data_IF_869440362912
#
_entry.id   IF_869440362912
#
_cell.length_a   1.000
_cell.length_b   1.000
_cell.length_c   1.000
_cell.angle_alpha   90.00
_cell.angle_beta   90.00
_cell.angle_gamma   90.00
#
_symmetry.space_group_name_H-M   'P 1'
#
loop_
_entity.id
_entity.type
_entity.pdbx_description
1 polymer ?
#
# COMPACT_ATOMS: atom_id res chain seq x y z
N UNK A 1 -10.09 -8.77 -1.33
CA UNK A 1 -9.09 -7.61 -0.84
C UNK A 1 -8.80 -6.50 -1.96
N UNK A 2 -8.24 -6.91 -2.90
CA UNK A 2 -7.94 -6.74 -4.04
C UNK A 2 -9.20 -5.11 -4.55
N UNK A 3 -10.53 -5.87 -4.75
CA UNK A 3 -11.05 -4.74 -5.52
C UNK A 3 -11.82 -3.80 -4.09
N UNK A 4 -11.48 -4.10 -2.73
CA UNK A 4 -11.83 -3.29 -1.46
C UNK A 4 -10.29 -2.35 -1.59
N UNK A 5 -9.53 -2.54 -1.70
CA UNK A 5 -7.75 -1.51 -1.93
C UNK A 5 -8.00 -0.43 -2.58
N UNK A 6 -8.51 -0.96 -4.33
CA UNK A 6 -8.77 -0.03 -5.42
C UNK A 6 -9.83 0.82 -4.61
N UNK A 7 -10.78 0.11 -4.58
CA UNK A 7 -11.45 1.52 -3.94
C UNK A 7 -11.82 2.57 -3.46
N UNK A 8 -10.53 1.95 -2.19
CA UNK A 8 -10.03 3.24 -1.16
C UNK A 8 -9.13 3.67 -1.86
N UNK A 9 -8.54 3.45 -2.59
CA UNK A 9 -7.27 4.62 -3.35
C UNK A 9 -8.65 5.22 -4.10
N UNK A 10 -9.57 5.01 -4.69
CA UNK A 10 -10.06 5.95 -5.81
C UNK A 10 -10.71 7.04 -4.79
N UNK A 11 -11.22 6.63 -3.20
CA UNK A 11 -11.86 7.55 -2.37
C UNK A 11 -11.05 8.58 -1.96
N UNK A 12 -9.47 8.41 -1.99
CA UNK A 12 -8.67 9.20 -2.16
C UNK A 12 -8.31 10.32 -2.70
N UNK A 13 -8.68 9.69 -4.24
CA UNK A 13 -8.86 10.45 -5.53
C UNK A 13 -9.64 11.41 -5.06
N UNK A 14 -11.24 11.20 -4.84
CA UNK A 14 -12.15 11.88 -5.07
C UNK A 14 -12.20 13.06 -4.03
N UNK A 15 -11.31 12.47 -2.45
CA UNK A 15 -10.81 13.58 -1.66
C UNK A 15 -10.14 14.64 -2.09
N UNK A 16 -9.73 14.50 -3.08
CA UNK A 16 -8.74 15.80 -3.96
C UNK A 16 -9.67 16.76 -4.58
N UNK A 17 -10.95 16.47 -5.08
CA UNK A 17 -11.61 17.28 -5.41
C UNK A 17 -12.47 18.11 -4.67
N UNK A 18 -12.69 17.84 -2.98
CA UNK A 18 -13.77 18.35 -1.93
C UNK A 18 -13.29 20.17 -1.86
N UNK A 19 -14.58 20.50 -1.85
CA UNK A 19 -14.40 22.17 -1.19
C UNK A 19 -13.65 22.47 0.13
N UNK A 20 -13.26 21.30 0.97
CA UNK A 20 -12.87 21.21 2.35
C UNK A 20 -11.15 20.39 2.48
N UNK A 21 -10.56 20.35 1.10
CA UNK A 21 -9.85 19.66 1.10
C UNK A 21 -8.15 20.09 1.76
N UNK A 22 -8.14 19.16 2.33
CA UNK A 22 -7.23 19.81 3.74
C UNK A 22 -5.20 19.05 3.25
N UNK A 23 -5.17 19.37 2.79
CA UNK A 23 -3.83 18.38 2.32
C UNK A 23 -3.01 17.28 3.35
N UNK A 24 -2.68 18.00 4.59
CA UNK A 24 -2.34 17.29 5.85
C UNK A 24 -2.79 16.32 6.41
N UNK A 25 -4.36 16.58 6.76
CA UNK A 25 -4.83 15.01 6.79
C UNK A 25 -5.08 14.40 5.83
N UNK A 26 -4.92 14.46 4.28
CA UNK A 26 -5.24 13.79 3.10
C UNK A 26 -3.52 12.65 3.28
N UNK A 27 -2.83 13.63 3.34
CA UNK A 27 -1.49 13.02 3.18
C UNK A 27 -1.59 11.86 4.32
N UNK A 28 -1.64 11.85 5.61
CA UNK A 28 -1.82 11.35 6.75
C UNK A 28 -2.68 9.98 6.12
N UNK A 29 -3.41 10.38 5.81
CA UNK A 29 -4.51 9.26 5.60
C UNK A 29 -4.18 8.13 4.13
N UNK A 30 -3.61 8.81 3.98
CA UNK A 30 -2.91 8.05 2.35
C UNK A 30 -1.36 7.63 2.37
N UNK A 31 -1.01 8.07 3.14
CA UNK A 31 0.64 7.34 3.47
C UNK A 31 0.04 6.11 4.55
N UNK A 32 -0.78 6.11 5.62
CA UNK A 32 -1.34 5.30 6.04
C UNK A 32 -1.96 3.64 4.97
N UNK A 33 -2.76 4.36 4.59
CA UNK A 33 -3.11 3.61 3.32
C UNK A 33 -1.96 2.78 2.52
N UNK A 34 -1.22 3.52 2.02
CA UNK A 34 -0.34 3.02 1.04
C UNK A 34 0.94 2.06 1.81
N UNK A 35 0.89 2.60 2.71
CA UNK A 35 2.07 1.67 4.11
C UNK A 35 1.55 0.51 4.61
N UNK A 36 0.22 0.53 4.75
CA UNK A 36 -0.41 -1.07 5.02
C UNK A 36 -0.78 -1.79 3.66
N UNK A 37 -0.97 -1.23 2.36
CA UNK A 37 -0.80 -2.12 1.43
C UNK A 37 0.58 -2.63 0.94
N UNK A 38 1.45 -1.75 0.37
CA UNK A 38 3.01 -1.77 -0.18
C UNK A 38 3.67 -1.88 0.95
N UNK A 39 3.51 -1.34 2.38
CA UNK A 39 4.86 -1.02 2.81
C UNK A 39 5.61 0.00 2.81
N UNK A 40 6.18 0.57 4.36
CA UNK A 40 6.14 2.10 4.67
C UNK A 40 7.83 2.61 3.59
N UNK A 41 8.27 0.97 3.29
CA UNK A 41 9.49 1.58 2.65
C UNK A 41 9.24 1.73 0.91
N UNK A 42 8.00 1.68 0.48
CA UNK A 42 7.53 1.82 -1.00
C UNK A 42 8.03 3.38 -1.01
N UNK A 43 8.47 3.55 -2.36
CA UNK A 43 8.61 5.11 -3.12
C UNK A 43 7.26 5.57 -3.27
N UNK A 44 6.02 4.97 -3.18
CA UNK A 44 4.56 5.88 -3.23
C UNK A 44 4.46 6.57 -2.06
N UNK A 45 4.72 5.65 -0.47
CA UNK A 45 4.55 6.10 0.58
C UNK A 45 5.38 7.40 0.77
N UNK A 46 6.77 7.37 0.02
CA UNK A 46 7.66 8.19 0.42
C UNK A 46 7.62 9.68 -0.96
N UNK A 47 6.84 9.29 -1.63
CA UNK A 47 6.60 10.41 -2.62
C UNK A 47 5.29 11.33 -1.70
N UNK A 48 4.07 10.64 -1.44
CA UNK A 48 3.33 11.05 -0.57
C UNK A 48 3.77 12.23 0.66
N UNK A 49 4.71 11.55 1.14
CA UNK A 49 5.30 12.56 2.34
C UNK A 49 5.90 13.31 2.02
N UNK A 50 6.68 13.42 0.86
CA UNK A 50 6.53 14.53 0.18
C UNK A 50 6.05 15.09 -0.42
N UNK A 51 5.34 15.95 -0.59
CA UNK A 51 4.29 16.50 -1.71
C UNK A 51 3.84 17.41 0.07
N UNK A 52 3.84 18.78 -0.99
CA UNK A 52 3.85 20.01 -0.48
C UNK A 52 3.46 21.18 -1.37
N UNK A 53 2.90 22.35 -0.76
CA UNK A 53 2.26 23.44 -1.50
C UNK A 53 3.36 23.81 -1.41
N UNK A 54 4.21 24.08 -2.95
CA UNK A 54 5.01 25.35 -3.20
C UNK A 54 4.91 26.66 -3.23
N UNK A 55 4.76 27.43 -2.71
CA UNK A 55 4.66 28.90 -2.72
C UNK A 55 5.62 29.94 -3.81
N UNK A 56 6.63 29.25 -3.08
CA UNK A 56 8.42 30.34 -3.44
C UNK A 56 7.95 30.59 -5.06
N UNK A 57 8.03 29.42 -5.79
CA UNK A 57 7.77 29.90 -7.41
C UNK A 57 6.76 30.47 -7.52
N UNK A 58 5.48 30.74 -6.76
CA UNK A 58 4.20 31.23 -7.77
C UNK A 58 4.74 32.89 -6.90
N UNK A 59 5.12 32.95 -5.98
CA UNK A 59 5.60 34.38 -5.75
C UNK A 59 6.51 35.03 -6.80
N UNK A 60 7.56 34.28 -6.95
CA UNK A 60 8.28 35.02 -8.04
C UNK A 60 7.34 35.31 -9.58
N UNK A 61 6.23 35.01 -9.72
CA UNK A 61 5.51 34.48 -10.87
C UNK A 61 4.45 36.24 -11.55
N UNK A 62 4.46 36.47 -12.78
CA UNK A 62 3.02 37.47 -13.05
C UNK A 62 1.93 36.88 -12.21
N UNK A 63 1.47 37.85 -11.95
CA UNK A 63 -0.14 37.70 -11.62
C UNK A 63 -1.20 36.86 -12.28
N UNK A 64 -0.55 37.24 -13.72
CA UNK A 64 -0.83 36.45 -14.82
C UNK A 64 -0.33 35.13 -14.67
N UNK A 65 -0.20 34.46 -13.82
CA UNK A 65 0.36 33.28 -14.31
C UNK A 65 -0.71 32.05 -14.00
N UNK A 66 -0.74 30.93 -14.53
CA UNK A 66 -2.10 30.31 -14.63
C UNK A 66 -1.46 29.22 -13.47
N UNK A 67 -0.12 29.13 -13.43
CA UNK A 67 0.43 28.07 -11.99
C UNK A 67 -0.57 28.03 -10.75
N UNK A 68 -0.88 27.22 -10.53
CA UNK A 68 -1.89 27.05 -9.22
C UNK A 68 -1.04 26.10 -8.05
N UNK A 69 -0.35 26.18 -7.34
CA UNK A 69 0.79 25.64 -6.27
C UNK A 69 -0.34 24.41 -5.56
N UNK A 70 -1.95 24.53 -5.14
CA UNK A 70 -2.47 23.75 -4.90
C UNK A 70 -2.73 22.70 -5.97
N UNK A 71 -3.12 22.92 -6.87
CA UNK A 71 -3.32 22.32 -8.18
C UNK A 71 -2.77 21.07 -8.65
N UNK A 72 -1.04 22.09 -8.59
CA UNK A 72 0.01 20.92 -9.21
C UNK A 72 0.32 20.04 -7.92
N UNK A 73 -0.41 20.15 -6.76
CA UNK A 73 0.25 19.36 -5.48
C UNK A 73 -0.95 18.07 -5.65
N UNK A 74 -2.03 18.60 -5.56
CA UNK A 74 -3.32 17.19 -6.32
C UNK A 74 -3.11 16.49 -7.26
N UNK A 75 -2.54 16.92 -8.52
CA UNK A 75 -2.23 16.49 -9.41
C UNK A 75 -0.92 15.47 -9.26
N UNK A 76 -0.03 15.82 -8.74
CA UNK A 76 0.82 15.29 -8.00
C UNK A 76 0.53 13.84 -7.11
N UNK A 77 -0.22 13.85 -6.17
CA UNK A 77 -1.10 12.73 -5.19
C UNK A 77 -2.02 12.07 -6.61
N UNK A 78 -2.86 12.43 -7.41
CA UNK A 78 -3.40 11.90 -7.91
C UNK A 78 -2.64 10.43 -8.97
N UNK A 79 -1.90 11.21 -9.27
CA UNK A 79 -0.88 10.44 -10.54
C UNK A 79 -0.21 9.73 -9.52
N UNK A 80 -0.05 9.72 -8.76
CA UNK A 80 0.76 8.50 -7.76
C UNK A 80 -0.14 7.84 -7.16
N UNK A 81 -1.80 7.91 -6.62
CA UNK A 81 -2.43 6.97 -6.86
C UNK A 81 -3.09 6.25 -7.88
N UNK A 82 -2.89 6.91 -9.07
CA UNK A 82 -3.38 5.99 -10.16
C UNK A 82 -2.08 4.95 -10.73
N UNK A 83 -1.31 5.47 -10.27
CA UNK A 83 -0.37 4.42 -10.76
C UNK A 83 -0.29 3.48 -9.29
N UNK A 84 -0.18 3.29 -8.43
CA UNK A 84 -1.13 2.20 -7.01
C UNK A 84 -1.84 1.32 -7.68
N UNK A 85 -2.92 2.16 -8.29
CA UNK A 85 -4.11 1.45 -8.94
C UNK A 85 -3.51 0.46 -10.03
N UNK A 86 -2.86 0.88 -10.59
CA UNK A 86 -2.96 0.18 -12.13
C UNK A 86 -1.69 -0.62 -11.59
N UNK A 87 -0.75 -0.85 -10.47
CA UNK A 87 0.34 -2.23 -10.12
C UNK A 87 -0.71 -3.09 -9.33
N UNK A 88 -1.88 -2.46 -9.28
CA UNK A 88 -2.65 -3.18 -8.27
C UNK A 88 -3.13 -4.36 -9.40
N UNK A 89 -3.60 -3.78 -10.38
CA UNK A 89 -5.09 -4.07 -11.36
C UNK A 89 -3.21 -5.06 -12.36
N UNK A 90 -2.00 -4.95 -12.45
CA UNK A 90 -1.67 -5.31 -13.40
C UNK A 90 -1.00 -7.01 -12.44
N UNK A 91 -0.53 -6.30 -11.32
CA UNK A 91 0.09 -7.19 -10.82
C UNK A 91 -0.01 -8.18 -9.23
N UNK A 92 -1.25 -7.67 -9.19
CA UNK A 92 -2.11 -7.85 -7.91
C UNK A 92 -1.09 -7.18 -6.72
N UNK A 93 -2.13 -7.84 -5.42
CA UNK A 93 -1.24 -7.19 -4.20
C UNK A 93 0.09 -7.57 -4.69
N UNK A 94 0.87 -6.81 -3.08
CA UNK A 94 2.21 -7.15 -3.38
C UNK A 94 1.71 -8.47 -2.46
N UNK A 95 2.87 -9.48 -2.29
CA UNK A 95 2.92 -10.23 -1.47
C UNK A 95 3.59 -9.95 -0.88
N UNK A 96 3.27 -10.40 0.96
CA UNK A 96 3.69 -10.15 2.23
C UNK A 96 5.09 -11.19 1.77
N UNK A 97 6.51 -11.16 2.54
CA UNK A 97 7.15 -11.51 3.05
C UNK A 97 6.94 -12.91 3.74
N UNK A 98 5.76 -13.24 4.39
CA UNK A 98 5.18 -14.27 4.66
C UNK A 98 4.57 -15.32 3.90
N UNK A 99 3.87 -14.74 3.08
CA UNK A 99 2.99 -15.59 1.75
C UNK A 99 4.28 -16.62 0.99
N UNK A 100 5.63 -15.79 0.82
CA UNK A 100 6.89 -16.31 0.20
C UNK A 100 7.14 -17.69 1.16
N UNK A 101 7.18 -16.84 2.05
CA UNK A 101 7.64 -18.60 3.44
C UNK A 101 6.99 -19.96 3.00
N UNK A 102 5.45 -19.31 3.32
CA UNK A 102 4.67 -20.36 3.20
C UNK A 102 4.42 -21.20 2.51
N UNK A 103 4.98 -20.59 0.54
CA UNK A 103 4.92 -21.34 -0.58
C UNK A 103 6.37 -22.20 -0.33
N UNK A 104 7.29 -21.92 0.59
CA UNK A 104 8.13 -23.11 0.25
C UNK A 104 7.92 -24.18 1.24
N UNK A 105 6.79 -24.63 2.09
CA UNK A 105 6.87 -25.69 2.84
C UNK A 105 5.03 -25.81 2.60
N UNK A 106 4.34 -25.52 1.96
CA UNK A 106 2.82 -26.00 2.02
C UNK A 106 2.50 -25.32 0.59
N UNK A 107 1.30 -26.17 0.07
CA UNK A 107 0.95 -25.85 -0.86
C UNK A 107 -0.22 -25.08 -1.43
N UNK A 108 -0.73 -24.26 -2.39
CA UNK A 108 -1.39 -23.59 -2.34
C UNK A 108 -3.07 -23.64 -1.49
N UNK A 109 -3.35 -25.08 -1.52
CA UNK A 109 -5.02 -25.33 -0.55
C UNK A 109 -4.48 -25.47 0.90
N UNK A 110 -3.07 -25.75 1.26
CA UNK A 110 -2.74 -25.53 2.50
C UNK A 110 -2.57 -24.44 3.55
N UNK A 111 -1.64 -23.69 2.10
CA UNK A 111 -2.00 -21.86 2.55
C UNK A 111 -3.32 -21.42 2.76
N UNK A 112 -4.16 -21.44 1.85
CA UNK A 112 -5.57 -20.84 1.81
C UNK A 112 -5.92 -21.37 3.44
N UNK A 113 -5.91 -22.90 3.94
CA UNK A 113 -6.31 -22.92 5.08
C UNK A 113 -5.40 -21.97 6.60
N UNK A 114 -4.39 -22.25 5.78
CA UNK A 114 -3.36 -21.31 7.56
C UNK A 114 -4.06 -20.03 7.59
N UNK A 115 -4.11 -19.35 6.31
CA UNK A 115 -4.25 -17.71 6.01
C UNK A 115 -6.41 -17.76 6.57
N UNK A 116 -7.06 -18.50 6.67
CA UNK A 116 -7.97 -18.52 6.76
C UNK A 116 -8.63 -18.19 8.25
N UNK A 117 -9.82 -17.58 8.48
CA UNK A 117 -10.41 -17.71 9.73
C UNK A 117 -11.25 -18.93 10.16
N UNK A 118 -11.09 -19.76 9.43
CA UNK A 118 -11.64 -20.76 10.20
C UNK A 118 -10.62 -22.40 9.04
N UNK A 119 -10.82 -23.08 9.55
CA UNK A 119 -10.23 -24.23 8.98
C UNK A 119 -9.18 -24.98 10.02
N UNK A 120 -8.67 -26.51 9.92
CA UNK A 120 -7.91 -27.07 10.62
C UNK A 120 -6.48 -26.87 10.30
N UNK A 121 -5.73 -25.31 11.25
CA UNK A 121 -4.20 -25.07 10.81
C UNK A 121 -3.22 -26.32 11.47
N UNK A 122 -3.90 -27.05 12.92
CA UNK A 122 -3.32 -27.93 13.41
C UNK A 122 -2.84 -28.99 12.35
N UNK A 123 -3.95 -29.26 11.75
CA UNK A 123 -3.69 -30.48 10.69
C UNK A 123 -2.79 -30.25 10.12
N UNK A 124 -2.77 -28.89 9.13
CA UNK A 124 -1.86 -29.12 8.03
C UNK A 124 -0.36 -28.68 8.93
N UNK A 125 -0.22 -28.28 9.85
CA UNK A 125 1.12 -28.08 10.78
C UNK A 125 2.22 -28.78 11.02
N UNK A 126 0.66 -30.30 11.53
CA UNK A 126 1.58 -31.53 11.88
C UNK A 126 1.88 -32.24 11.06
N UNK A 127 1.90 -32.18 9.48
CA UNK A 127 2.57 -32.45 8.70
C UNK A 127 3.82 -32.75 8.24
N UNK A 128 4.43 -31.29 9.01
CA UNK A 128 5.94 -30.71 9.05
C UNK A 128 6.16 -31.64 9.79
N UNK A 129 7.78 -32.08 9.53
CA UNK A 129 8.87 -32.52 9.91
C UNK A 129 9.01 -31.73 11.23
N UNK A 130 9.56 -32.06 12.53
CA UNK A 130 10.53 -30.86 13.41
C UNK A 130 11.42 -29.90 13.02
N UNK A 131 12.20 -30.41 12.06
CA UNK A 131 13.54 -29.36 11.73
C UNK A 131 12.42 -28.41 10.44
N UNK A 132 11.60 -28.73 9.75
CA UNK A 132 10.91 -27.72 8.94
C UNK A 132 10.75 -26.82 9.54
N UNK A 133 9.57 -26.85 10.86
CA UNK A 133 8.53 -26.59 11.69
C UNK A 133 9.73 -25.52 11.94
N UNK A 134 11.00 -25.84 12.70
CA UNK A 134 11.28 -25.09 13.29
C UNK A 134 12.14 -23.78 12.68
N UNK A 135 12.90 -24.57 11.59
CA UNK A 135 12.85 -23.44 10.45
C UNK A 135 12.59 -22.23 9.55
N UNK A 136 10.95 -23.03 9.28
CA UNK A 136 9.54 -22.05 9.14
C UNK A 136 9.49 -20.88 10.17
N UNK A 137 9.55 -21.16 11.40
CA UNK A 137 9.17 -20.34 12.90
C UNK A 137 10.50 -19.53 12.56
N UNK A 138 11.42 -19.77 12.39
CA UNK A 138 12.30 -18.81 12.33
C UNK A 138 12.37 -17.98 11.31
N UNK A 139 12.20 -18.08 10.05
CA UNK A 139 12.03 -17.27 9.09
C UNK A 139 10.77 -16.18 9.04
N UNK A 140 9.56 -16.56 9.60
CA UNK A 140 8.73 -15.97 10.02
C UNK A 140 8.95 -14.63 11.17
N UNK A 141 9.98 -14.81 12.21
CA UNK A 141 10.61 -13.82 13.11
C UNK A 141 11.14 -13.50 12.16
N UNK A 142 12.05 -13.56 11.63
CA UNK A 142 13.13 -12.66 10.88
C UNK A 142 12.50 -11.65 9.76
N UNK A 143 11.29 -11.90 9.11
CA UNK A 143 10.35 -11.27 8.51
C UNK A 143 9.57 -10.41 8.67
N UNK A 144 10.05 -9.44 10.22
CA UNK A 144 9.20 -8.29 10.60
C UNK A 144 8.80 -7.48 10.05
#
# INVERSE_FOLDING_TARGET
MKNQIISLLLKQIEKLEQPDFDLEAWKSATVALLSRVFGEGDSKVKQIKELKIDYSSWALRDSNAKYKPVETCKKKGQAILEAAIDEIESFGLPATGHSDILAEYFDEEEQKILLSESGDKTSVISKLKKKDLENLVLKLIQHR
#
